data_IF_771473753874
#
_entry.id   IF_771473753874
#
_cell.length_a   1.000
_cell.length_b   1.000
_cell.length_c   1.000
_cell.angle_alpha   90.00
_cell.angle_beta   90.00
_cell.angle_gamma   90.00
#
_symmetry.space_group_name_H-M   'P 1'
#
loop_
_entity.id
_entity.type
_entity.pdbx_description
1 polymer ?
#
# COMPACT_ATOMS: atom_id res chain seq x y z
N UNK A 1 -9.93 -3.64 -41.72
CA UNK A 1 -9.63 -3.41 -40.14
C UNK A 1 -8.57 -4.20 -39.55
N UNK A 2 -8.14 -3.16 -39.61
CA UNK A 2 -6.04 -3.32 -38.74
C UNK A 2 -6.36 -4.13 -37.00
N UNK A 3 -6.00 -5.04 -36.68
CA UNK A 3 -5.50 -5.30 -35.47
C UNK A 3 -5.22 -4.16 -34.58
N UNK A 4 -5.16 -3.99 -33.30
CA UNK A 4 -3.76 -2.97 -33.15
C UNK A 4 -3.13 -4.28 -32.43
N UNK A 5 -1.61 -4.29 -32.47
CA UNK A 5 -1.11 -4.86 -31.66
C UNK A 5 -0.99 -4.68 -30.75
N UNK A 6 -1.04 -5.70 -29.52
CA UNK A 6 -1.54 -5.28 -28.33
C UNK A 6 0.30 -4.93 -27.80
N UNK A 7 -0.11 -3.80 -27.58
CA UNK A 7 0.74 -2.92 -26.43
C UNK A 7 1.68 -3.56 -25.41
N UNK A 8 2.79 -4.13 -25.02
CA UNK A 8 3.37 -5.07 -24.54
C UNK A 8 2.91 -4.08 -23.19
N UNK A 9 1.89 -4.78 -22.59
CA UNK A 9 1.75 -4.41 -20.87
C UNK A 9 2.89 -4.83 -20.06
N UNK A 10 3.82 -3.73 -19.52
CA UNK A 10 5.03 -4.38 -18.60
C UNK A 10 3.94 -4.53 -17.11
N UNK A 11 3.39 -6.17 -17.29
CA UNK A 11 3.69 -6.75 -16.44
C UNK A 11 5.28 -6.37 -15.48
N UNK A 12 5.26 -5.62 -14.57
CA UNK A 12 6.57 -6.20 -13.50
C UNK A 12 5.94 -6.88 -12.71
N UNK A 13 6.68 -7.94 -13.69
CA UNK A 13 6.77 -9.70 -12.78
C UNK A 13 7.46 -10.05 -12.29
N UNK A 14 7.87 -8.83 -11.18
CA UNK A 14 8.72 -8.91 -10.05
C UNK A 14 8.25 -9.63 -8.59
N UNK A 15 7.26 -10.59 -8.92
CA UNK A 15 6.17 -11.09 -7.84
C UNK A 15 6.24 -12.81 -7.80
N UNK A 16 6.92 -12.65 -9.01
CA UNK A 16 7.56 -14.28 -8.77
C UNK A 16 8.59 -15.53 -8.24
N UNK A 17 8.54 -16.05 -7.78
CA UNK A 17 9.56 -16.58 -6.78
C UNK A 17 11.05 -16.46 -7.83
N UNK A 18 11.56 -15.70 -7.33
CA UNK A 18 13.58 -15.35 -7.95
C UNK A 18 14.20 -16.59 -7.84
N UNK A 19 14.28 -17.34 -8.94
CA UNK A 19 15.51 -18.20 -9.28
C UNK A 19 17.02 -18.17 -8.33
N UNK A 20 16.90 -17.35 -7.52
CA UNK A 20 18.04 -17.10 -6.46
C UNK A 20 18.32 -17.48 -5.63
N UNK A 21 19.27 -17.68 -4.60
CA UNK A 21 19.51 -18.73 -3.06
C UNK A 21 19.11 -17.58 -1.71
N UNK A 22 18.79 -16.65 -2.20
CA UNK A 22 17.83 -15.71 -1.58
C UNK A 22 16.86 -15.40 -1.45
N UNK A 23 15.92 -15.68 -2.80
CA UNK A 23 14.81 -15.45 -2.81
C UNK A 23 14.33 -14.14 -3.07
N UNK A 24 15.57 -13.43 -3.39
CA UNK A 24 15.27 -11.54 -3.99
C UNK A 24 14.94 -11.43 -4.95
N UNK A 25 14.14 -10.39 -5.36
CA UNK A 25 13.79 -9.90 -6.78
C UNK A 25 14.47 -8.54 -6.93
N UNK A 26 14.87 -7.83 -8.40
CA UNK A 26 15.43 -6.90 -7.74
C UNK A 26 15.32 -5.57 -7.64
N UNK A 27 14.05 -5.83 -6.95
CA UNK A 27 13.33 -4.65 -6.22
C UNK A 27 13.93 -4.61 -4.65
N UNK A 28 14.09 -5.94 -4.25
CA UNK A 28 14.75 -5.60 -3.07
C UNK A 28 16.25 -5.65 -2.97
N UNK A 29 17.18 -5.90 -3.60
CA UNK A 29 18.55 -5.18 -4.01
C UNK A 29 18.03 -3.93 -3.51
N UNK A 30 17.53 -3.23 -4.59
CA UNK A 30 17.26 -1.77 -4.59
C UNK A 30 17.06 -0.89 -3.31
N UNK A 31 16.03 -1.82 -2.59
CA UNK A 31 15.49 -1.39 -1.56
C UNK A 31 16.67 -1.55 0.02
N UNK A 32 17.62 -2.97 0.02
CA UNK A 32 18.86 -3.09 0.71
C UNK A 32 20.09 -1.72 0.38
N UNK A 33 19.91 -1.36 -1.13
CA UNK A 33 21.21 -0.64 -1.54
C UNK A 33 20.76 0.96 -0.80
N UNK A 34 19.32 1.25 -1.40
CA UNK A 34 18.99 2.23 -0.65
C UNK A 34 18.90 2.37 0.80
N UNK A 35 18.83 1.35 1.27
CA UNK A 35 18.75 1.35 2.35
C UNK A 35 20.20 1.58 3.23
N UNK A 36 21.31 1.25 3.12
CA UNK A 36 22.96 1.18 2.95
C UNK A 36 23.15 2.35 2.71
N UNK A 37 22.91 2.89 1.68
CA UNK A 37 23.13 4.34 1.85
C UNK A 37 22.45 5.22 2.48
N UNK A 38 21.72 5.58 2.95
CA UNK A 38 20.40 6.29 3.93
C UNK A 38 21.36 5.99 5.03
N UNK A 39 21.49 4.66 5.63
CA UNK A 39 22.52 4.98 6.84
C UNK A 39 23.84 5.13 6.93
N UNK A 40 23.97 5.56 5.65
CA UNK A 40 25.94 5.54 5.42
C UNK A 40 26.03 6.97 5.50
N UNK A 41 24.72 7.67 5.36
CA UNK A 41 24.37 9.37 4.99
C UNK A 41 24.52 9.83 6.38
N UNK A 42 23.99 9.17 7.50
CA UNK A 42 24.13 9.74 8.66
C UNK A 42 25.12 8.89 9.70
N UNK A 43 26.17 8.38 8.92
CA UNK A 43 27.83 8.07 9.87
C UNK A 43 28.48 9.27 9.64
N UNK A 44 28.26 10.26 8.72
CA UNK A 44 29.30 11.20 8.44
C UNK A 44 29.31 12.31 8.37
N UNK A 45 29.59 13.40 8.89
CA UNK A 45 28.74 14.84 9.38
C UNK A 45 29.46 15.37 8.17
N UNK A 46 27.81 15.85 7.26
CA UNK A 46 28.07 16.59 5.71
C UNK A 46 26.73 17.07 5.94
N UNK A 47 27.25 18.49 4.75
CA UNK A 47 26.25 19.41 5.38
C UNK A 47 24.51 18.58 5.36
N UNK A 48 24.38 17.38 4.35
CA UNK A 48 23.09 16.99 4.20
C UNK A 48 22.68 16.15 5.67
N UNK A 49 23.44 15.84 6.32
CA UNK A 49 23.49 15.43 7.64
C UNK A 49 22.59 16.48 8.87
N UNK A 50 23.79 17.76 8.52
CA UNK A 50 23.10 19.10 9.40
C UNK A 50 21.93 19.07 9.05
N UNK A 51 21.16 18.86 7.73
CA UNK A 51 19.94 19.17 7.23
C UNK A 51 18.90 18.13 7.70
N UNK A 52 19.46 16.64 7.64
CA UNK A 52 18.62 15.60 8.32
C UNK A 52 18.20 16.07 9.66
N UNK A 53 19.56 16.56 10.45
CA UNK A 53 19.10 16.48 11.94
C UNK A 53 18.22 17.01 12.46
N UNK A 54 18.21 18.99 11.52
CA UNK A 54 17.78 20.30 11.65
C UNK A 54 15.76 19.26 11.00
N UNK A 55 15.53 18.95 10.32
CA UNK A 55 14.31 17.84 9.80
C UNK A 55 13.62 16.90 10.76
N UNK A 56 15.16 16.18 11.30
CA UNK A 56 14.20 15.08 12.60
C UNK A 56 14.20 15.54 13.45
N UNK A 57 14.28 17.03 13.98
CA UNK A 57 13.91 17.54 14.94
C UNK A 57 12.52 18.27 14.62
N UNK A 58 11.84 17.64 14.50
CA UNK A 58 10.52 18.72 13.71
C UNK A 58 9.58 17.61 14.02
N UNK A 59 9.22 16.83 14.37
CA UNK A 59 8.37 15.67 14.74
C UNK A 59 7.16 15.66 13.80
N UNK A 60 6.23 16.64 14.13
CA UNK A 60 4.61 17.12 13.43
C UNK A 60 5.15 17.20 11.57
N UNK A 61 6.78 17.37 11.29
CA UNK A 61 6.38 17.98 9.71
C UNK A 61 7.05 16.57 9.57
N UNK A 62 8.05 15.69 10.36
CA UNK A 62 8.16 13.86 9.95
C UNK A 62 7.19 13.24 9.76
N UNK A 63 5.91 13.33 10.44
CA UNK A 63 5.03 12.26 10.57
C UNK A 63 3.92 12.80 9.06
N UNK A 64 3.73 14.52 9.16
CA UNK A 64 3.25 14.40 7.35
C UNK A 64 4.20 14.06 6.43
N UNK A 65 5.32 14.45 6.64
CA UNK A 65 6.26 14.17 5.44
C UNK A 65 6.06 12.50 5.31
N UNK A 66 6.40 11.60 6.08
CA UNK A 66 5.91 9.89 5.87
C UNK A 66 4.62 10.11 6.00
N UNK A 67 3.85 10.13 6.03
CA UNK A 67 2.30 9.76 5.44
C UNK A 67 2.13 10.15 4.21
N UNK A 68 2.56 11.60 3.74
CA UNK A 68 2.42 11.51 1.86
C UNK A 68 3.36 11.22 1.53
N UNK A 69 4.41 11.32 1.72
CA UNK A 69 5.57 10.66 0.67
C UNK A 69 5.15 9.47 -0.45
N UNK A 70 4.74 8.52 0.73
CA UNK A 70 4.39 7.17 -0.72
C UNK A 70 3.22 7.39 -1.30
N UNK A 71 2.45 8.53 -0.67
CA UNK A 71 0.73 8.79 -1.96
C UNK A 71 1.44 9.73 -2.69
N UNK A 72 2.06 10.32 -2.60
CA UNK A 72 2.42 11.52 -3.87
C UNK A 72 3.41 10.97 -4.74
N UNK A 73 4.81 9.92 -4.45
CA UNK A 73 4.99 9.14 -4.95
C UNK A 73 4.45 7.99 -6.02
N UNK A 74 3.72 7.86 -5.42
CA UNK A 74 2.51 6.54 -6.00
C UNK A 74 1.55 7.29 -7.07
N UNK A 75 0.90 8.36 -6.94
CA UNK A 75 0.51 9.36 -7.68
C UNK A 75 1.04 10.00 -8.62
N UNK A 76 2.26 10.23 -8.52
CA UNK A 76 3.26 10.76 -9.76
C UNK A 76 3.57 9.51 -10.60
N UNK A 77 3.62 8.40 -10.65
CA UNK A 77 3.58 7.15 -11.19
C UNK A 77 2.11 6.82 -12.29
N UNK A 78 1.20 7.32 -11.81
CA UNK A 78 0.19 6.89 -12.38
C UNK A 78 -0.11 7.01 -14.19
N UNK A 79 0.47 7.98 -14.54
CA UNK A 79 1.14 7.44 -15.91
C UNK A 79 1.44 6.65 -17.00
N UNK A 80 2.47 6.35 -15.96
CA UNK A 80 2.58 4.71 -16.24
C UNK A 80 2.36 3.88 -15.61
N UNK A 81 2.38 3.54 -14.55
CA UNK A 81 1.67 2.72 -13.52
C UNK A 81 0.30 2.90 -13.15
N UNK A 82 -0.84 2.74 -14.00
CA UNK A 82 -2.67 3.17 -13.55
C UNK A 82 -3.24 2.77 -12.11
N UNK A 83 -3.55 3.55 -11.97
CA UNK A 83 -4.15 2.50 -10.51
C UNK A 83 -4.83 0.93 -10.65
N UNK A 84 -4.67 0.13 -9.90
CA UNK A 84 -4.87 -1.21 -9.96
C UNK A 84 -6.32 -1.57 -9.98
N UNK A 85 -6.31 -2.65 -10.96
CA UNK A 85 -7.88 -3.54 -11.69
C UNK A 85 -7.72 -4.43 -10.11
N UNK A 86 -8.59 -4.96 -9.82
CA UNK A 86 -8.89 -6.18 -9.18
C UNK A 86 -8.21 -7.24 -9.46
N UNK A 87 -7.97 -8.05 -9.17
CA UNK A 87 -7.02 -9.41 -9.79
C UNK A 87 -7.11 -10.69 -9.29
N UNK A 88 -6.87 -10.45 -7.67
CA UNK A 88 -7.08 -11.80 -6.92
C UNK A 88 -8.96 -11.80 -6.09
N UNK A 89 -8.97 -13.17 -6.24
CA UNK A 89 -10.54 -13.70 -5.41
C UNK A 89 -10.61 -12.26 -4.22
N UNK A 90 -9.37 -12.08 -3.50
CA UNK A 90 -9.15 -11.31 -2.32
C UNK A 90 -9.77 -9.81 -2.30
N UNK A 91 -9.14 -9.59 -3.91
CA UNK A 91 -9.80 -7.81 -3.86
C UNK A 91 -11.09 -7.99 -4.17
N UNK A 92 -11.72 -8.98 -5.01
CA UNK A 92 -13.19 -8.44 -5.31
C UNK A 92 -14.06 -8.60 -3.92
N UNK A 93 -13.28 -9.60 -2.95
CA UNK A 93 -14.39 -9.44 -1.99
C UNK A 93 -13.92 -8.75 -0.81
N UNK A 94 -12.60 -7.80 -0.54
CA UNK A 94 -12.61 -6.23 -0.38
C UNK A 94 -13.27 -5.62 -1.01
N UNK A 95 -13.36 -5.48 -1.63
CA UNK A 95 -14.17 -4.40 -2.96
C UNK A 95 -16.08 -4.80 -2.87
N UNK A 96 -16.12 -5.80 -2.34
CA UNK A 96 -17.58 -6.46 -1.87
C UNK A 96 -17.68 -5.80 -0.42
N UNK A 97 -16.57 -6.09 0.52
CA UNK A 97 -17.24 -5.62 1.45
C UNK A 97 -16.92 -3.70 1.61
N UNK A 98 -16.00 -2.90 1.02
CA UNK A 98 -15.93 -2.05 1.01
C UNK A 98 -17.72 -1.77 0.11
N UNK A 99 -17.88 -1.57 -1.06
CA UNK A 99 -19.24 -1.44 -1.12
C UNK A 99 -20.40 -1.30 -0.32
N UNK A 100 -20.34 -2.89 0.87
CA UNK A 100 -21.58 -3.12 1.61
C UNK A 100 -20.95 -1.81 2.77
N UNK A 101 -20.09 -1.66 3.25
CA UNK A 101 -19.83 -0.73 4.75
C UNK A 101 -19.86 0.42 4.08
N UNK A 102 -19.61 0.73 2.58
CA UNK A 102 -20.15 2.70 2.32
C UNK A 102 -21.60 2.76 1.93
N UNK A 103 -22.38 1.41 2.30
CA UNK A 103 -23.75 1.65 2.15
C UNK A 103 -24.49 1.46 3.61
N UNK A 104 -23.40 1.80 4.50
CA UNK A 104 -23.73 1.34 5.96
C UNK A 104 -24.54 0.10 6.33
N UNK A 105 -23.61 -0.71 5.83
CA UNK A 105 -24.33 -2.45 5.82
C UNK A 105 -23.09 -3.02 6.40
N UNK A 106 -23.68 -4.58 7.47
CA UNK A 106 -22.84 -5.15 7.51
C UNK A 106 -22.83 -6.16 6.82
N UNK A 107 -23.16 -6.60 6.17
CA UNK A 107 -23.87 -7.63 5.13
C UNK A 107 -25.46 -7.49 3.77
N UNK A 108 -24.94 -8.41 2.86
CA UNK A 108 -26.00 -8.03 1.70
C UNK A 108 -27.26 -9.19 2.12
N UNK A 109 -28.22 -8.65 1.59
CA UNK A 109 -29.49 -9.86 1.82
C UNK A 109 -28.65 -10.86 0.72
N UNK A 110 -28.92 -12.38 0.51
CA UNK A 110 -28.29 -13.29 -0.13
C UNK A 110 -29.18 -13.25 -1.26
N UNK A 111 -28.47 -13.67 -2.35
CA UNK A 111 -29.50 -13.91 -4.07
C UNK A 111 -30.26 -14.93 -3.93
N UNK A 112 -31.14 -14.86 -5.01
CA UNK A 112 -32.67 -16.12 -4.28
C UNK A 112 -32.17 -16.99 -5.27
N UNK A 113 -31.19 -17.68 -5.71
CA UNK A 113 -30.86 -18.69 -6.14
C UNK A 113 -29.35 -19.12 -6.11
N UNK A 114 -29.09 -18.96 -4.57
CA UNK A 114 -27.76 -19.02 -4.02
C UNK A 114 -26.48 -19.92 -4.59
N UNK A 115 -27.30 -21.41 -4.89
CA UNK A 115 -26.90 -22.01 -5.74
C UNK A 115 -26.51 -22.55 -6.72
N UNK A 116 -26.37 -21.12 -7.37
CA UNK A 116 -25.83 -21.26 -8.70
C UNK A 116 -25.02 -19.83 -8.78
N UNK A 117 -24.87 -19.38 -7.50
CA UNK A 117 -23.66 -18.02 -7.55
C UNK A 117 -22.73 -18.08 -6.70
N UNK A 118 -21.75 -19.19 -6.86
CA UNK A 118 -20.64 -19.01 -5.74
C UNK A 118 -19.19 -18.18 -6.09
N UNK A 119 -18.92 -17.74 -5.30
CA UNK A 119 -17.86 -16.81 -5.68
C UNK A 119 -16.35 -17.27 -4.65
N UNK A 120 -15.17 -17.04 -4.62
CA UNK A 120 -14.20 -17.21 -3.81
C UNK A 120 -14.31 -16.48 -2.76
N UNK A 121 -14.06 -16.76 -1.63
CA UNK A 121 -14.17 -15.51 -0.38
C UNK A 121 -15.48 -14.60 0.05
N UNK A 122 -16.45 -15.29 -0.57
CA UNK A 122 -17.91 -14.78 -0.17
C UNK A 122 -19.11 -15.65 -0.25
N UNK A 123 -19.44 -15.39 1.25
CA UNK A 123 -20.66 -16.33 1.74
C UNK A 123 -22.35 -15.67 0.70
N UNK A 124 -22.54 -16.77 0.81
CA UNK A 124 -23.92 -16.63 0.13
C UNK A 124 -25.06 -16.42 1.46
N UNK A 125 -24.76 -17.45 2.37
CA UNK A 125 -25.81 -17.67 3.06
C UNK A 125 -24.49 -17.59 4.66
N UNK A 126 -25.35 -17.33 5.99
CA UNK A 126 -26.33 -16.75 5.73
C UNK A 126 -27.08 -14.95 5.23
N UNK A 127 -25.58 -14.40 4.94
CA UNK A 127 -25.73 -13.39 3.84
C UNK A 127 -25.16 -13.37 3.40
N UNK A 128 -25.50 -12.65 2.11
CA UNK A 128 -23.94 -12.27 0.99
C UNK A 128 -22.95 -10.80 1.60
N UNK A 129 -21.97 -11.48 1.84
CA UNK A 129 -20.97 -11.44 2.63
C UNK A 129 -19.92 -11.27 2.22
N UNK A 130 -18.24 -10.92 2.51
CA UNK A 130 -17.34 -10.88 2.41
C UNK A 130 -16.65 -12.02 3.76
N UNK A 131 -15.94 -12.84 3.56
CA UNK A 131 -15.68 -13.79 4.56
C UNK A 131 -14.52 -12.80 5.16
N UNK A 132 -13.70 -11.76 5.01
CA UNK A 132 -12.83 -11.04 5.84
C UNK A 132 -13.08 -9.87 6.49
N UNK A 133 -12.32 -9.91 7.95
CA UNK A 133 -13.02 -8.72 8.50
C UNK A 133 -12.97 -7.18 7.93
N UNK A 134 -13.48 -6.82 9.32
CA UNK A 134 -13.85 -5.25 8.52
C UNK A 134 -12.86 -3.79 8.09
N UNK A 135 -11.66 -4.60 8.58
CA UNK A 135 -10.70 -3.33 8.97
C UNK A 135 -10.69 -2.76 7.62
N UNK A 136 -10.19 -3.61 6.52
CA UNK A 136 -9.59 -3.60 5.14
C UNK A 136 -11.07 -3.35 4.35
N UNK A 137 -12.06 -3.63 4.37
CA UNK A 137 -13.09 -2.90 4.18
C UNK A 137 -13.69 -1.44 4.75
N UNK A 138 -13.42 -0.98 5.76
CA UNK A 138 -13.52 0.03 5.97
C UNK A 138 -12.41 1.14 5.71
N UNK A 139 -11.55 1.00 5.77
CA UNK A 139 -10.34 1.53 4.54
C UNK A 139 -10.54 1.54 3.44
N UNK A 140 -11.06 0.78 2.64
CA UNK A 140 -11.52 0.98 1.44
C UNK A 140 -12.39 1.72 1.21
N UNK A 141 -13.65 1.51 1.92
CA UNK A 141 -14.80 2.16 1.79
C UNK A 141 -14.87 3.95 2.73
N UNK A 142 -13.98 4.13 2.95
CA UNK A 142 -13.65 5.73 3.52
C UNK A 142 -12.95 6.38 2.28
N UNK A 143 -11.34 5.06 1.51
CA UNK A 143 -11.26 6.14 0.55
C UNK A 143 -12.13 6.41 -0.81
N UNK A 144 -13.51 5.64 -1.19
CA UNK A 144 -14.16 5.37 -1.82
C UNK A 144 -15.33 6.49 -1.55
N UNK A 145 -15.73 6.78 -0.30
CA UNK A 145 -16.36 8.32 -0.03
C UNK A 145 -15.70 9.28 0.11
N UNK A 146 -14.36 9.45 0.05
CA UNK A 146 -13.54 10.67 0.49
C UNK A 146 -13.74 10.99 -0.87
N UNK A 147 -12.99 9.90 -1.83
CA UNK A 147 -12.22 10.42 -3.03
C UNK A 147 -13.01 9.43 -4.24
N UNK A 148 -13.83 9.20 -4.37
CA UNK A 148 -14.60 8.44 -5.38
C UNK A 148 -14.00 6.73 -5.51
N UNK A 149 -12.93 6.76 -5.24
CA UNK A 149 -11.81 5.47 -5.53
C UNK A 149 -11.61 4.71 -4.44
N UNK A 150 -12.03 3.13 -4.54
CA UNK A 150 -11.54 2.14 -3.36
C UNK A 150 -10.27 2.29 -3.15
N UNK A 151 -9.26 2.64 -3.79
CA UNK A 151 -8.01 1.95 -3.75
C UNK A 151 -7.40 3.52 -3.19
N UNK A 152 -8.09 4.91 -2.85
CA UNK A 152 -7.61 5.57 -2.20
C UNK A 152 -7.44 5.30 -0.29
N UNK A 153 -7.93 4.29 -0.43
CA UNK A 153 -8.24 3.80 1.11
C UNK A 153 -6.97 3.39 1.36
N UNK A 154 -6.22 2.17 0.24
CA UNK A 154 -4.97 1.56 0.41
C UNK A 154 -3.88 2.35 0.87
N UNK A 155 -3.77 3.85 -0.28
CA UNK A 155 -3.03 4.96 0.05
C UNK A 155 -2.45 5.47 1.24
N UNK A 156 -4.01 5.83 1.74
CA UNK A 156 -4.21 6.37 2.77
C UNK A 156 -3.59 5.49 4.27
N UNK A 157 -3.75 4.23 4.17
CA UNK A 157 -3.42 3.15 5.15
C UNK A 157 -2.30 3.13 4.97
N UNK A 158 -1.67 3.00 3.42
CA UNK A 158 0.18 2.90 3.48
C UNK A 158 0.76 4.08 4.37
N UNK A 159 0.42 5.78 3.77
CA UNK A 159 0.88 6.58 4.66
C UNK A 159 0.36 6.51 5.51
N UNK A 160 -0.65 6.21 6.59
CA UNK A 160 -0.64 6.19 7.91
C UNK A 160 0.76 5.09 8.57
N UNK A 161 0.43 3.89 8.09
CA UNK A 161 1.63 3.03 8.64
C UNK A 161 3.13 3.45 8.56
N UNK A 162 3.60 3.99 7.67
CA UNK A 162 4.62 4.65 7.20
C UNK A 162 4.95 6.08 8.15
N UNK A 163 4.33 6.81 8.64
CA UNK A 163 3.86 7.69 9.86
C UNK A 163 3.73 6.97 11.16
N UNK A 164 3.54 6.35 11.26
CA UNK A 164 3.40 5.40 12.73
C UNK A 164 4.75 4.62 12.61
N UNK A 165 5.02 3.96 11.55
CA UNK A 165 6.19 3.42 12.13
C UNK A 165 7.11 4.28 12.83
N UNK A 166 7.36 5.84 12.13
CA UNK A 166 8.31 6.65 12.92
C UNK A 166 7.74 7.04 13.99
N UNK A 167 6.46 7.12 14.33
CA UNK A 167 6.03 7.70 15.79
C UNK A 167 6.30 6.75 16.57
N UNK A 168 6.28 5.45 16.28
CA UNK A 168 6.18 4.59 17.52
C UNK A 168 8.10 4.18 17.64
N UNK A 169 9.07 4.80 16.23
CA UNK A 169 10.24 4.43 16.83
C UNK A 169 10.96 5.42 17.63
N UNK A 170 10.06 6.94 17.28
CA UNK A 170 10.37 8.05 18.26
C UNK A 170 10.30 7.40 19.66
N UNK A 171 9.49 6.71 20.10
CA UNK A 171 9.52 6.48 21.57
C UNK A 171 10.88 5.40 22.02
N UNK A 172 11.68 4.63 20.93
CA UNK A 172 12.43 4.09 21.39
C UNK A 172 14.11 3.90 20.97
N UNK A 173 13.61 5.15 20.18
CA UNK A 173 15.50 5.69 19.30
C UNK A 173 15.37 7.02 19.34
N UNK A 174 17.01 7.82 18.88
CA UNK A 174 17.16 9.23 18.38
C UNK A 174 15.72 9.90 16.99
N UNK A 175 15.87 10.99 17.36
CA UNK A 175 14.46 11.18 16.04
C UNK A 175 15.28 11.06 14.84
N UNK A 176 16.67 11.09 14.42
CA UNK A 176 17.64 11.00 13.61
C UNK A 176 17.03 9.31 12.84
N UNK A 177 17.14 8.30 14.32
CA UNK A 177 16.85 6.93 13.62
C UNK A 177 15.74 6.45 13.07
N UNK A 178 14.86 7.40 14.12
CA UNK A 178 13.30 7.33 13.91
C UNK A 178 13.05 7.31 12.38
N UNK A 179 13.57 8.62 12.03
CA UNK A 179 13.23 9.44 10.42
C UNK A 179 13.59 8.22 9.63
N UNK A 180 14.87 7.77 9.72
CA UNK A 180 15.59 6.68 9.02
C UNK A 180 14.72 4.87 8.90
N UNK A 181 13.77 4.91 10.19
CA UNK A 181 13.08 3.58 10.18
C UNK A 181 12.03 4.14 9.27
N UNK A 182 11.21 5.15 9.41
CA UNK A 182 10.23 5.91 8.34
C UNK A 182 10.60 5.63 7.17
N UNK A 183 11.62 6.60 6.88
CA UNK A 183 11.52 6.57 5.27
C UNK A 183 12.16 4.97 4.61
N UNK A 184 12.68 4.11 5.89
CA UNK A 184 12.91 2.26 5.31
C UNK A 184 11.54 2.07 4.92
N UNK A 185 10.32 2.51 6.25
CA UNK A 185 8.81 1.98 5.95
C UNK A 185 8.09 2.26 4.34
N UNK A 186 8.55 3.69 4.06
CA UNK A 186 8.17 3.88 2.94
C UNK A 186 8.62 3.46 1.30
N UNK A 187 10.03 3.17 1.85
CA UNK A 187 10.27 2.31 0.74
C UNK A 187 9.59 0.97 0.34
N UNK A 188 9.77 0.60 1.18
CA UNK A 188 9.50 -0.93 1.45
C UNK A 188 8.15 -1.48 0.84
N UNK A 189 7.16 -0.39 1.74
CA UNK A 189 5.25 -0.46 1.97
C UNK A 189 5.44 0.54 1.19
N UNK A 190 5.53 1.53 0.53
CA UNK A 190 5.43 2.08 -0.38
C UNK A 190 4.62 2.00 -1.98
N UNK A 191 5.56 3.09 -2.94
CA UNK A 191 4.87 2.99 -4.55
C UNK A 191 5.22 1.79 -5.57
N UNK A 192 6.43 0.97 -4.86
CA UNK A 192 6.93 0.03 -5.84
C UNK A 192 6.06 -1.51 -4.73
N UNK A 193 6.01 -1.29 -4.02
CA UNK A 193 5.01 -2.52 -3.15
C UNK A 193 4.25 -2.72 -3.64
N UNK A 194 3.87 -4.45 -3.45
CA UNK A 194 2.82 -5.21 -4.03
C UNK A 194 1.51 -4.80 -3.43
N UNK A 195 1.23 -4.28 -1.84
CA UNK A 195 0.31 -4.67 -1.01
C UNK A 195 -0.33 -3.45 -1.61
N UNK A 196 0.63 -1.88 -1.63
CA UNK A 196 -0.16 -0.51 -2.34
C UNK A 196 -0.70 -0.82 -3.90
N UNK A 197 -0.58 -1.94 -4.54
CA UNK A 197 -0.74 -1.70 -5.58
C UNK A 197 -2.14 -2.78 -6.11
N UNK A 198 -2.50 -3.33 -5.16
CA UNK A 198 -3.47 -3.94 -4.85
C UNK A 198 -4.48 -3.71 -3.95
N UNK A 199 -5.53 -4.37 -3.73
CA UNK A 199 -7.05 -4.06 -2.90
C UNK A 199 -6.08 -4.52 -0.89
N UNK A 200 -5.63 -4.95 -1.03
CA UNK A 200 -5.09 -6.04 0.32
C UNK A 200 -4.93 -5.02 1.82
N UNK A 201 -3.84 -3.73 1.03
CA UNK A 201 -3.45 -2.69 2.13
C UNK A 201 -2.58 -3.06 2.68
#
# INVERSE_FOLDING_TARGET
>A
MLVPLATPVIHLRAFLSPDNAFGFGPLDFFELTAAAVLGAITLKPTPAYAWFRALAGRTKTCLLLLALLPIVLRLALLVSCPAPTPSGADDFSYLLLADTLRHFRLANPPHILPQFFEQVFVLQEPAYSSIFPLGQGLALAAGWLLFGHPWAGVLLSGGLFCSLCYWMLCGWTTPGWALLGGLLAVMQFGPLNYWMNCYWG
#
